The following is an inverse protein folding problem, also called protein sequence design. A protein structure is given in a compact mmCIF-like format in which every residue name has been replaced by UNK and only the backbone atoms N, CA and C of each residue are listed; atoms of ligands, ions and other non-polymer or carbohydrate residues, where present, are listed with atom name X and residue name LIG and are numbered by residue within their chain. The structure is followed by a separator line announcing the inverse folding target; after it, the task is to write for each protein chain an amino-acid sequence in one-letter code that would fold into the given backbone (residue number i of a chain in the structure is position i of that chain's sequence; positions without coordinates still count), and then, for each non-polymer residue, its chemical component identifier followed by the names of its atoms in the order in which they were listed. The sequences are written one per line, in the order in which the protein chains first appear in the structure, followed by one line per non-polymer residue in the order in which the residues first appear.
data_IF_088221910833
#
_entry.id   IF_088221910833
#
_cell.length_a   1.000
_cell.length_b   1.000
_cell.length_c   1.000
_cell.angle_alpha   90.00
_cell.angle_beta   90.00
_cell.angle_gamma   90.00
#
_symmetry.space_group_name_H-M   'P 1'
#
loop_
_entity.id
_entity.type
_entity.pdbx_description
1 polymer ?
#
# COMPACT_ATOMS: atom_id res chain seq x y z
N UNK A 1 -1.89 -33.72 -1.26
CA UNK A 1 -1.04 -33.48 -0.15
C UNK A 1 -2.00 -32.50 0.34
N UNK A 2 -2.41 -32.87 2.08
CA UNK A 2 -3.11 -32.12 3.26
C UNK A 2 -2.52 -31.00 2.85
N UNK A 3 -3.27 -29.48 3.15
CA UNK A 3 -3.04 -28.69 2.66
C UNK A 3 -2.53 -28.03 4.17
N UNK A 4 -3.75 -28.25 4.97
CA UNK A 4 -3.19 -27.97 6.30
C UNK A 4 -1.55 -28.44 6.97
N UNK A 5 -1.09 -29.62 6.80
CA UNK A 5 0.01 -30.46 6.55
C UNK A 5 1.34 -29.33 6.44
N UNK A 6 0.61 -29.21 4.54
CA UNK A 6 2.02 -28.33 4.00
C UNK A 6 1.73 -26.90 4.44
N UNK A 7 0.87 -26.31 5.15
CA UNK A 7 0.93 -24.55 5.05
C UNK A 7 1.54 -24.91 6.85
N UNK A 8 1.42 -25.74 7.92
CA UNK A 8 2.39 -26.27 8.94
C UNK A 8 3.63 -26.13 8.74
N UNK A 9 4.09 -27.09 7.49
CA UNK A 9 5.53 -27.20 7.19
C UNK A 9 5.99 -26.01 6.78
N UNK A 10 5.44 -24.83 5.82
CA UNK A 10 5.62 -23.57 5.41
C UNK A 10 6.03 -23.00 6.14
N UNK A 11 5.11 -22.71 7.62
CA UNK A 11 5.11 -21.71 8.38
C UNK A 11 6.33 -22.24 9.29
N UNK A 12 6.47 -23.34 9.69
CA UNK A 12 7.99 -23.38 10.41
C UNK A 12 9.12 -23.49 9.87
N UNK A 13 9.12 -23.65 8.69
CA UNK A 13 10.30 -23.18 7.37
C UNK A 13 10.83 -21.73 7.25
N UNK A 14 9.23 -21.01 7.72
CA UNK A 14 9.69 -19.33 7.64
C UNK A 14 9.85 -18.77 9.19
N UNK A 15 9.57 -19.21 10.17
CA UNK A 15 9.85 -18.93 11.19
C UNK A 15 11.49 -19.39 11.62
N UNK A 16 11.45 -20.02 11.40
CA UNK A 16 13.41 -20.83 11.19
C UNK A 16 14.25 -19.33 10.62
N UNK A 17 13.61 -19.59 9.35
CA UNK A 17 14.16 -18.52 8.50
C UNK A 17 13.89 -17.05 8.81
N UNK A 18 13.10 -16.33 9.34
CA UNK A 18 13.28 -15.26 10.16
C UNK A 18 14.42 -15.06 10.85
N UNK A 19 14.63 -16.19 11.72
CA UNK A 19 15.50 -15.96 12.94
C UNK A 19 17.26 -15.86 12.35
N UNK A 20 17.47 -15.83 10.97
CA UNK A 20 18.29 -16.31 10.37
C UNK A 20 18.22 -14.99 9.57
N UNK A 21 17.39 -14.55 8.94
CA UNK A 21 17.57 -13.46 7.92
C UNK A 21 17.66 -11.82 9.11
N UNK A 22 16.97 -12.32 9.75
CA UNK A 22 16.71 -10.66 11.24
C UNK A 22 18.58 -10.29 11.66
N UNK A 23 19.43 -11.35 11.69
CA UNK A 23 20.86 -11.04 12.10
C UNK A 23 22.00 -10.83 10.51
N UNK A 24 21.09 -10.99 9.36
CA UNK A 24 21.85 -10.90 8.08
C UNK A 24 22.29 -8.94 8.31
N UNK A 25 23.58 -8.75 7.74
CA UNK A 25 24.06 -7.56 7.44
C UNK A 25 23.49 -6.89 6.18
N UNK A 26 23.65 -5.51 6.09
CA UNK A 26 22.79 -5.12 5.08
C UNK A 26 24.13 -5.48 3.82
N UNK A 27 25.11 -5.91 3.55
CA UNK A 27 25.68 -6.61 2.16
C UNK A 27 25.33 -7.80 1.85
N UNK A 28 25.09 -8.78 2.76
CA UNK A 28 24.51 -9.25 2.57
C UNK A 28 23.03 -9.61 1.53
N UNK A 29 21.66 -8.63 2.31
CA UNK A 29 20.52 -8.40 1.88
C UNK A 29 20.44 -7.76 0.80
N UNK A 30 21.80 -6.98 0.16
CA UNK A 30 21.65 -6.07 -0.85
C UNK A 30 22.40 -6.90 -1.76
N UNK A 31 23.08 -7.98 -1.89
CA UNK A 31 23.56 -9.02 -2.70
C UNK A 31 22.17 -9.61 -2.96
N UNK A 32 21.91 -10.42 -2.19
CA UNK A 32 20.81 -11.08 -2.27
C UNK A 32 19.39 -10.25 -3.65
N UNK A 33 19.20 -9.27 -3.12
CA UNK A 33 18.11 -8.17 -3.86
C UNK A 33 19.00 -8.02 -5.44
N UNK A 34 20.41 -7.89 -5.36
CA UNK A 34 21.29 -7.29 -6.66
C UNK A 34 20.94 -8.46 -7.59
N UNK A 35 21.26 -9.22 -6.74
CA UNK A 35 21.17 -10.75 -7.96
C UNK A 35 19.76 -11.77 -8.51
N UNK A 36 18.95 -11.13 -7.23
CA UNK A 36 17.37 -11.22 -7.50
C UNK A 36 16.92 -10.75 -8.55
N UNK A 37 17.62 -9.07 -8.83
CA UNK A 37 17.28 -8.51 -10.09
C UNK A 37 17.39 -9.03 -11.48
N UNK A 38 18.85 -9.17 -11.26
CA UNK A 38 20.10 -9.90 -12.24
C UNK A 38 19.33 -10.99 -12.64
N UNK A 39 18.67 -11.82 -11.81
CA UNK A 39 18.05 -13.25 -12.57
C UNK A 39 16.53 -12.78 -12.92
N UNK A 40 15.72 -11.95 -12.37
CA UNK A 40 14.68 -11.34 -13.10
C UNK A 40 15.30 -10.97 -14.69
N UNK A 41 16.34 -9.99 -15.25
CA UNK A 41 16.41 -9.61 -16.44
C UNK A 41 16.77 -10.33 -17.51
N UNK A 42 17.88 -11.80 -16.94
CA UNK A 42 18.23 -12.99 -17.76
C UNK A 42 16.74 -13.70 -17.73
N UNK A 43 15.77 -13.85 -17.02
CA UNK A 43 14.44 -14.69 -17.23
C UNK A 43 13.21 -14.44 -17.89
N UNK A 44 13.66 -12.74 -17.92
CA UNK A 44 12.46 -12.13 -18.77
C UNK A 44 11.84 -13.00 -20.05
N UNK A 45 12.24 -14.11 -20.78
CA UNK A 45 11.70 -14.42 -21.87
C UNK A 45 10.60 -15.95 -21.44
N UNK A 46 11.14 -16.25 -19.95
CA UNK A 46 10.56 -17.76 -19.15
C UNK A 46 9.52 -17.08 -18.39
N UNK A 47 9.93 -15.89 -18.04
CA UNK A 47 8.44 -14.28 -17.42
C UNK A 47 7.37 -14.60 -18.30
N UNK A 48 8.09 -14.37 -19.46
CA UNK A 48 6.16 -13.71 -20.55
C UNK A 48 5.82 -15.25 -20.51
N UNK A 49 6.93 -16.41 -21.01
CA UNK A 49 5.91 -17.59 -21.45
C UNK A 49 5.04 -18.42 -19.96
N UNK A 50 5.69 -17.82 -19.33
CA UNK A 50 4.73 -18.48 -17.77
C UNK A 50 3.82 -17.22 -17.63
N UNK A 51 4.00 -16.22 -17.95
CA UNK A 51 2.59 -15.02 -17.84
C UNK A 51 2.02 -15.63 -19.28
N UNK A 52 1.89 -15.70 -20.31
CA UNK A 52 1.33 -16.05 -21.02
C UNK A 52 0.30 -17.43 -20.91
N UNK A 53 0.90 -18.44 -20.10
CA UNK A 53 0.20 -19.32 -20.06
C UNK A 53 -1.15 -18.60 -18.99
N UNK A 54 -0.71 -17.78 -18.05
CA UNK A 54 -2.11 -17.27 -16.76
C UNK A 54 -2.97 -16.53 -17.61
N UNK A 55 -2.27 -15.33 -18.17
CA UNK A 55 -2.98 -14.53 -19.37
C UNK A 55 -4.05 -15.48 -19.95
N UNK A 56 -3.94 -17.11 -20.60
CA UNK A 56 -4.63 -17.52 -21.49
C UNK A 56 -5.68 -18.30 -20.55
N UNK A 57 -5.10 -18.82 -19.58
CA UNK A 57 -6.25 -19.35 -18.31
C UNK A 57 -7.30 -18.23 -17.69
N UNK A 58 -6.98 -16.65 -17.59
CA UNK A 58 -7.60 -15.96 -16.92
C UNK A 58 -8.63 -15.84 -18.09
N UNK A 59 -7.73 -15.69 -19.33
CA UNK A 59 -9.00 -15.25 -20.26
C UNK A 59 -10.28 -16.48 -20.83
N UNK A 60 -9.32 -17.53 -20.80
CA UNK A 60 -10.78 -18.75 -20.77
C UNK A 60 -11.65 -18.62 -19.98
N UNK A 61 -11.38 -18.49 -18.38
CA UNK A 61 -11.92 -18.12 -16.67
C UNK A 61 -13.25 -16.86 -17.13
N UNK A 62 -12.85 -16.13 -18.25
CA UNK A 62 -13.35 -14.55 -18.29
C UNK A 62 -13.55 -13.78 -17.29
N UNK A 63 -12.09 -13.90 -16.97
CA UNK A 63 -12.03 -12.48 -15.82
C UNK A 63 -12.26 -11.37 -16.33
N UNK A 64 -12.56 -10.49 -15.72
CA UNK A 64 -12.64 -8.80 -16.35
C UNK A 64 -11.41 -8.41 -17.27
N UNK A 65 -11.86 -7.70 -17.68
CA UNK A 65 -10.81 -6.74 -18.64
C UNK A 65 -9.46 -5.99 -17.51
N UNK A 66 -9.99 -5.67 -16.48
CA UNK A 66 -9.54 -4.99 -15.59
C UNK A 66 -8.31 -5.80 -14.60
N UNK A 67 -8.90 -7.11 -14.48
CA UNK A 67 -8.19 -8.07 -13.63
C UNK A 67 -6.77 -8.54 -14.56
N UNK A 68 -7.40 -8.79 -15.79
CA UNK A 68 -6.72 -9.21 -17.10
C UNK A 68 -5.36 -8.01 -17.53
N UNK A 69 -5.60 -6.77 -17.32
CA UNK A 69 -4.73 -5.67 -17.32
C UNK A 69 -3.66 -5.68 -16.41
N UNK A 70 -3.97 -6.30 -15.31
CA UNK A 70 -3.10 -6.27 -13.80
C UNK A 70 -2.29 -7.71 -13.92
N UNK A 71 -2.80 -8.36 -14.64
CA UNK A 71 -2.17 -9.80 -14.83
C UNK A 71 -1.33 -10.14 -15.85
N UNK A 72 -1.26 -9.25 -16.94
CA UNK A 72 0.18 -9.35 -17.95
C UNK A 72 1.15 -8.43 -17.29
N UNK A 73 2.19 -9.48 -17.97
CA UNK A 73 3.88 -8.92 -17.98
C UNK A 73 4.14 -8.36 -19.29
N UNK A 74 4.72 -7.55 -19.56
CA UNK A 74 5.55 -6.71 -20.17
C UNK A 74 6.86 -6.60 -20.25
N UNK A 75 7.56 -6.86 -21.14
CA UNK A 75 9.20 -6.97 -21.26
C UNK A 75 9.70 -5.21 -20.30
N UNK A 76 8.80 -4.23 -19.95
CA UNK A 76 8.92 -2.96 -19.27
C UNK A 76 8.54 -3.26 -18.01
N UNK A 77 7.34 -3.90 -17.60
CA UNK A 77 7.05 -4.46 -16.19
C UNK A 77 8.15 -5.37 -15.67
N UNK A 78 8.89 -6.00 -16.37
CA UNK A 78 10.23 -6.77 -15.79
C UNK A 78 11.00 -6.21 -15.75
N UNK A 79 11.05 -5.16 -16.75
CA UNK A 79 12.54 -4.44 -16.72
C UNK A 79 12.04 -3.43 -15.08
N UNK A 80 11.07 -2.87 -14.84
CA UNK A 80 10.48 -2.00 -13.75
C UNK A 80 10.75 -2.88 -12.15
N UNK A 81 10.55 -4.57 -12.37
CA UNK A 81 10.43 -5.53 -11.14
C UNK A 81 12.08 -5.43 -10.56
N UNK A 82 13.05 -5.55 -11.85
CA UNK A 82 14.47 -5.81 -11.39
C UNK A 82 15.06 -4.11 -10.89
N UNK A 83 14.55 -3.07 -11.89
CA UNK A 83 14.69 -1.67 -11.57
C UNK A 83 14.26 -1.65 -9.71
N UNK A 84 12.92 -2.14 -9.45
CA UNK A 84 12.84 -1.44 -7.92
C UNK A 84 13.32 -2.34 -7.32
N UNK A 85 14.13 -3.62 -7.23
CA UNK A 85 14.65 -4.51 -6.00
C UNK A 85 16.28 -3.59 -6.19
N UNK A 86 16.76 -3.08 -7.08
CA UNK A 86 17.82 -2.26 -7.37
C UNK A 86 17.74 -1.45 -6.23
N UNK A 87 16.65 -0.30 -6.64
CA UNK A 87 16.10 0.66 -5.51
C UNK A 87 16.00 0.51 -3.97
N UNK A 88 15.22 -0.84 -3.69
CA UNK A 88 15.07 -1.05 -2.68
C UNK A 88 16.57 -1.64 -1.97
N UNK A 89 17.76 -1.80 -2.41
CA UNK A 89 18.98 -2.37 -2.07
C UNK A 89 19.78 -1.25 -1.66
N UNK A 90 19.49 -0.28 -2.61
CA UNK A 90 20.48 1.06 -2.33
C UNK A 90 19.64 2.03 -0.70
N UNK A 91 18.46 1.53 -0.24
CA UNK A 91 17.30 2.29 0.74
C UNK A 91 18.50 1.76 1.78
N UNK A 92 18.48 2.82 3.08
CA UNK A 92 19.15 2.56 3.86
C UNK A 92 18.86 1.18 4.94
N UNK A 93 19.16 0.48 5.59
CA UNK A 93 18.86 -0.85 6.09
C UNK A 93 18.29 -0.11 7.90
N UNK A 94 16.97 -0.18 7.93
CA UNK A 94 16.90 0.24 9.14
C UNK A 94 16.82 -0.85 10.44
N UNK A 95 17.12 -2.22 10.18
CA UNK A 95 17.59 -3.14 11.58
C UNK A 95 18.60 -2.85 11.78
N UNK A 96 18.72 -2.92 13.84
CA UNK A 96 19.52 -2.50 14.04
C UNK A 96 19.99 -1.06 14.52
N UNK A 97 18.99 -0.36 13.91
CA UNK A 97 19.77 1.28 14.29
C UNK A 97 19.25 1.53 15.86
N UNK A 98 19.75 2.29 16.50
CA UNK A 98 19.23 2.52 18.17
C UNK A 98 19.11 3.83 18.20
N UNK A 99 17.78 4.61 18.51
CA UNK A 99 17.37 5.69 18.92
C UNK A 99 17.16 5.93 20.10
N UNK A 100 17.30 7.35 20.11
CA UNK A 100 16.82 7.69 21.95
C UNK A 100 17.89 7.58 22.89
N UNK A 101 18.77 6.81 22.54
CA UNK A 101 19.82 6.35 24.26
C UNK A 101 19.77 7.53 24.82
N UNK A 102 19.77 7.74 25.86
CA UNK A 102 19.90 8.54 27.30
C UNK A 102 19.51 7.79 28.51
N UNK A 103 20.42 8.39 29.30
CA UNK A 103 21.05 8.11 31.04
C UNK A 103 19.60 8.55 31.19
N UNK A 104 19.31 7.35 32.49
CA UNK A 104 18.23 7.44 33.11
C UNK A 104 18.77 8.00 34.71
N UNK A 105 18.04 8.37 35.77
CA UNK A 105 18.38 8.93 37.12
C UNK A 105 19.16 7.60 37.85
N UNK A 106 18.80 6.48 37.53
CA UNK A 106 19.55 5.41 37.93
C UNK A 106 20.85 4.77 37.43
N UNK A 107 21.38 6.03 36.38
CA UNK A 107 22.57 5.45 36.11
C UNK A 107 22.71 4.94 34.43
N UNK A 108 21.34 3.64 34.40
CA UNK A 108 21.27 3.01 33.19
C UNK A 108 21.25 4.15 31.99
N UNK A 109 21.58 3.76 30.63
CA UNK A 109 21.50 4.21 29.76
C UNK A 109 20.00 2.99 28.73
N UNK A 110 19.08 4.19 28.51
CA UNK A 110 17.86 3.09 27.73
C UNK A 110 17.43 4.14 26.57
N UNK A 111 17.46 3.10 25.21
CA UNK A 111 17.11 3.47 24.03
C UNK A 111 16.26 2.50 23.06
N UNK A 112 15.63 2.78 22.18
CA UNK A 112 14.99 2.08 21.67
C UNK A 112 15.74 1.05 20.06
N UNK A 113 15.84 0.08 19.76
CA UNK A 113 16.15 -0.63 18.71
C UNK A 113 15.51 -1.27 17.70
N UNK A 114 15.58 -0.66 16.39
CA UNK A 114 14.71 -1.35 15.42
C UNK A 114 15.04 -3.17 15.06
N UNK A 115 13.88 -3.19 15.05
CA UNK A 115 13.99 -5.46 14.72
C UNK A 115 13.01 -5.47 13.99
N UNK A 116 13.26 -6.44 13.00
CA UNK A 116 12.32 -6.93 12.14
C UNK A 116 10.89 -7.28 12.39
N UNK A 117 9.69 -7.06 11.94
CA UNK A 117 8.63 -7.90 12.82
C UNK A 117 8.30 -9.35 12.66
N UNK A 118 9.06 -10.24 11.63
CA UNK A 118 9.59 -11.26 11.95
C UNK A 118 8.73 -12.57 10.98
N UNK A 119 7.97 -12.81 10.30
CA UNK A 119 7.07 -13.21 9.46
C UNK A 119 6.22 -12.53 9.14
N UNK A 120 6.22 -12.61 7.65
CA UNK A 120 5.09 -11.57 7.25
C UNK A 120 4.54 -12.69 5.72
N UNK A 121 2.87 -12.59 6.18
CA UNK A 121 2.33 -13.53 5.07
C UNK A 121 1.61 -12.35 4.60
N UNK A 122 1.76 -12.23 2.91
CA UNK A 122 1.20 -11.17 1.64
C UNK A 122 0.24 -12.50 0.66
N UNK A 123 -0.70 -11.39 0.74
CA UNK A 123 -1.89 -12.15 0.04
C UNK A 123 -2.28 -11.18 -0.74
N UNK A 124 -2.41 -11.81 -2.19
CA UNK A 124 -2.39 -10.88 -3.24
C UNK A 124 -2.92 -11.46 -4.66
N UNK A 125 -3.66 -10.44 -5.15
CA UNK A 125 -4.98 -10.78 -6.43
C UNK A 125 -4.20 -10.38 -7.92
N UNK A 126 -4.02 -10.68 -9.05
CA UNK A 126 -3.83 -10.91 -10.23
C UNK A 126 -2.86 -9.40 -10.63
N UNK A 127 -1.36 -9.39 -9.95
CA UNK A 127 -0.43 -8.71 -9.96
C UNK A 127 0.63 -9.70 -9.59
N UNK A 128 1.80 -10.27 -10.33
CA UNK A 128 2.97 -11.42 -10.41
C UNK A 128 4.23 -10.18 -9.89
N UNK A 129 3.88 -9.11 -10.52
CA UNK A 129 4.91 -8.02 -10.16
C UNK A 129 5.17 -8.19 -8.28
N UNK A 130 3.65 -8.19 -7.56
CA UNK A 130 4.15 -8.22 -6.14
C UNK A 130 4.69 -9.13 -5.65
N UNK A 131 5.01 -9.97 -5.94
CA UNK A 131 6.25 -11.25 -5.52
C UNK A 131 7.37 -10.71 -5.46
N UNK A 132 7.80 -10.25 -6.34
CA UNK A 132 9.04 -9.13 -6.13
C UNK A 132 9.09 -8.29 -5.42
N UNK A 133 8.40 -7.60 -5.56
CA UNK A 133 8.70 -6.49 -4.61
C UNK A 133 7.79 -5.94 -3.07
N UNK A 134 7.11 -7.30 -3.14
CA UNK A 134 7.24 -7.97 -1.96
C UNK A 134 8.12 -8.47 -1.02
N UNK A 135 8.79 -9.75 -1.87
CA UNK A 135 9.85 -10.64 -1.28
C UNK A 135 11.39 -9.24 -1.48
N UNK A 136 11.57 -8.65 -2.09
CA UNK A 136 11.99 -7.31 -1.73
C UNK A 136 12.25 -6.70 -0.29
N UNK A 137 11.22 -6.41 -0.04
CA UNK A 137 11.00 -5.42 0.87
C UNK A 137 11.21 -6.06 2.59
N UNK A 138 10.41 -7.28 2.35
CA UNK A 138 10.77 -8.38 3.02
C UNK A 138 12.03 -8.61 3.89
N UNK A 139 12.53 -8.80 2.63
CA UNK A 139 14.31 -9.24 2.51
C UNK A 139 15.08 -7.83 3.11
N UNK A 140 14.99 -6.67 2.51
CA UNK A 140 15.39 -5.65 3.27
C UNK A 140 14.97 -5.23 4.70
N UNK A 141 14.24 -5.34 4.82
CA UNK A 141 13.69 -4.95 6.34
C UNK A 141 14.01 -6.67 7.32
N UNK A 142 14.82 -7.01 6.66
CA UNK A 142 15.03 -8.62 7.76
C UNK A 142 14.15 -9.11 7.61
N UNK A 143 12.71 -9.43 7.37
CA UNK A 143 11.31 -10.49 7.36
C UNK A 143 11.73 -11.86 6.56
N UNK A 144 11.25 -12.87 7.04
CA UNK A 144 10.62 -13.71 6.46
C UNK A 144 9.53 -13.72 5.36
N UNK A 145 9.10 -14.33 4.68
CA UNK A 145 7.71 -13.88 3.90
C UNK A 145 7.05 -15.18 3.91
N UNK A 146 5.97 -15.00 3.66
CA UNK A 146 4.97 -16.37 3.57
C UNK A 146 3.98 -15.57 1.96
N UNK A 147 4.10 -15.50 0.82
CA UNK A 147 3.75 -15.15 -0.66
C UNK A 147 2.20 -16.04 -0.69
N UNK A 148 1.20 -15.59 -0.78
CA UNK A 148 0.55 -16.27 -1.85
C UNK A 148 -0.62 -15.27 -2.36
N UNK A 149 -0.37 -15.33 -3.84
CA UNK A 149 -0.77 -14.46 -4.78
C UNK A 149 -1.89 -15.57 -4.86
N UNK A 150 -2.48 -14.77 -6.38
CA UNK A 150 -4.12 -15.07 -6.43
C UNK A 150 -3.61 -16.76 -8.14
N UNK A 151 -4.51 -17.31 -7.95
CA UNK A 151 -4.57 -19.04 -8.53
C UNK A 151 -4.80 -18.14 -10.01
N UNK A 152 -4.53 -16.95 -10.67
CA UNK A 152 -4.30 -16.92 -12.07
C UNK A 152 -3.68 -16.26 -12.34
N UNK A 153 -2.35 -16.13 -10.94
CA UNK A 153 -1.03 -15.97 -11.73
C UNK A 153 0.06 -16.77 -10.60
N UNK A 154 -0.79 -17.81 -11.10
CA UNK A 154 0.48 -19.05 -10.37
C UNK A 154 1.60 -19.48 -10.97
N UNK A 155 1.47 -19.34 -11.91
CA UNK A 155 3.18 -19.71 -13.44
C UNK A 155 3.96 -18.35 -12.99
N UNK A 156 3.28 -17.30 -13.29
CA UNK A 156 3.95 -16.33 -13.19
C UNK A 156 4.98 -16.06 -11.87
N UNK A 157 4.02 -15.98 -10.88
CA UNK A 157 4.47 -15.69 -9.18
C UNK A 157 5.62 -16.88 -8.99
N UNK A 158 5.68 -18.41 -9.76
CA UNK A 158 6.51 -19.53 -9.11
C UNK A 158 7.51 -19.27 -9.92
N UNK A 159 7.69 -18.40 -11.24
CA UNK A 159 8.99 -18.18 -12.03
C UNK A 159 9.48 -17.15 -11.44
N UNK A 160 8.96 -16.41 -11.00
CA UNK A 160 9.46 -14.87 -10.14
C UNK A 160 10.24 -15.84 -9.02
N UNK A 161 9.26 -16.34 -8.22
CA UNK A 161 10.01 -16.96 -7.01
C UNK A 161 11.15 -18.08 -7.15
N UNK A 162 11.79 -18.23 -8.46
CA UNK A 162 13.01 -19.06 -8.92
C UNK A 162 13.40 -18.08 -8.54
N UNK A 163 13.49 -17.13 -9.14
CA UNK A 163 14.64 -15.85 -9.28
C UNK A 163 14.72 -15.50 -7.78
N UNK A 164 13.92 -15.46 -7.13
CA UNK A 164 14.43 -14.60 -5.74
C UNK A 164 14.82 -15.82 -5.10
N UNK A 165 14.66 -17.06 -5.07
CA UNK A 165 15.55 -18.10 -5.06
C UNK A 165 16.75 -18.21 -4.86
N UNK A 166 17.32 -17.72 -6.34
CA UNK A 166 18.40 -17.60 -6.84
C UNK A 166 19.26 -16.49 -6.10
N UNK A 167 18.39 -15.65 -5.69
CA UNK A 167 19.21 -14.15 -4.98
C UNK A 167 19.41 -14.52 -3.63
N UNK A 168 19.09 -15.69 -2.90
CA UNK A 168 18.81 -16.06 -1.71
C UNK A 168 20.20 -16.98 -1.54
N UNK A 169 20.13 -17.65 -2.26
CA UNK A 169 21.31 -19.05 -2.59
C UNK A 169 22.62 -18.00 -2.95
N UNK A 170 22.48 -17.54 -3.65
CA UNK A 170 23.96 -16.83 -3.83
C UNK A 170 24.18 -16.03 -2.69
N UNK A 171 23.60 -14.77 -1.72
CA UNK A 171 23.68 -14.46 -0.89
C UNK A 171 24.42 -14.85 0.71
N UNK A 172 24.18 -16.69 0.42
CA UNK A 172 24.20 -17.43 1.69
C UNK A 172 23.10 -17.30 2.58
N UNK A 173 22.00 -17.04 2.08
CA UNK A 173 20.71 -17.18 3.03
C UNK A 173 19.80 -18.02 2.69
N UNK A 174 18.56 -18.57 3.46
CA UNK A 174 18.30 -20.00 3.14
C UNK A 174 16.84 -19.57 2.11
N UNK A 175 16.47 -20.27 1.25
CA UNK A 175 15.79 -20.28 0.65
C UNK A 175 14.17 -20.01 0.62
N UNK A 176 14.27 -20.38 1.78
CA UNK A 176 13.09 -20.80 2.99
C UNK A 176 12.65 -19.24 3.53
N UNK A 177 13.55 -17.80 3.55
CA UNK A 177 13.15 -16.82 3.49
C UNK A 177 12.05 -16.11 2.93
N UNK A 178 12.30 -16.76 1.78
CA UNK A 178 11.01 -16.19 0.84
C UNK A 178 10.20 -17.16 -0.16
N UNK A 179 8.97 -17.76 0.46
CA UNK A 179 8.33 -18.77 0.30
C UNK A 179 6.76 -18.85 -0.67
N UNK A 180 6.54 -18.67 -1.79
CA UNK A 180 5.80 -18.53 -2.78
C UNK A 180 4.77 -19.66 -2.38
N UNK A 181 3.62 -19.38 -2.33
CA UNK A 181 2.61 -20.93 -2.08
C UNK A 181 2.27 -21.61 -3.12
N UNK A 182 2.71 -22.90 -3.45
CA UNK A 182 2.41 -23.61 -4.68
C UNK A 182 0.73 -23.83 -5.07
N UNK A 183 0.36 -24.46 -3.86
CA UNK A 183 -1.31 -24.79 -4.40
C UNK A 183 -2.19 -23.47 -4.79
N UNK A 184 -3.11 -23.45 -5.31
CA UNK A 184 -3.96 -22.45 -6.14
C UNK A 184 -5.36 -23.06 -4.61
N UNK A 185 -5.27 -23.97 -3.76
CA UNK A 185 -6.44 -24.35 -3.04
C UNK A 185 -6.62 -23.03 -2.34
N UNK A 186 -8.09 -22.58 -2.35
CA UNK A 186 -8.43 -21.54 -1.25
C UNK A 186 -8.03 -21.91 0.19
N UNK A 187 -8.18 -23.16 0.95
CA UNK A 187 -7.91 -23.51 2.17
C UNK A 187 -6.38 -23.28 2.29
N UNK A 188 -5.69 -23.17 1.73
CA UNK A 188 -4.51 -22.24 2.02
C UNK A 188 -4.46 -20.68 2.77
N UNK A 189 -5.27 -19.82 2.50
CA UNK A 189 -5.59 -18.62 2.54
C UNK A 189 -6.03 -18.87 4.38
N UNK A 190 -6.96 -19.46 4.05
CA UNK A 190 -7.78 -19.63 5.83
C UNK A 190 -6.66 -20.48 6.90
N UNK A 191 -5.44 -21.20 6.12
CA UNK A 191 -4.45 -21.98 7.55
C UNK A 191 -3.68 -20.23 7.85
N UNK A 192 -2.83 -19.78 6.41
CA UNK A 192 -2.33 -18.46 6.77
C UNK A 192 -2.40 -17.71 7.72
N UNK A 193 -3.96 -17.34 7.65
CA UNK A 193 -4.20 -16.27 8.48
C UNK A 193 -4.80 -16.60 9.65
N UNK A 194 -4.31 -17.46 10.05
CA UNK A 194 -4.83 -18.50 11.38
C UNK A 194 -3.73 -18.60 12.47
N UNK A 195 -2.39 -19.10 11.57
CA UNK A 195 -1.05 -19.54 12.00
C UNK A 195 -0.34 -18.84 12.49
N UNK A 196 -0.76 -18.16 13.92
CA UNK A 196 -0.26 -17.08 14.66
C UNK A 196 1.04 -17.62 15.94
N UNK A 197 1.32 -18.71 15.16
CA UNK A 197 2.59 -19.37 15.98
C UNK A 197 3.81 -19.33 14.87
N UNK A 198 3.48 -19.15 13.64
CA UNK A 198 4.39 -19.09 12.85
C UNK A 198 4.62 -17.64 12.04
N UNK A 199 2.95 -16.94 11.82
CA UNK A 199 3.06 -15.49 11.63
C UNK A 199 2.80 -14.52 12.03
N UNK A 200 3.63 -13.02 12.09
CA UNK A 200 3.38 -12.26 12.92
C UNK A 200 2.47 -11.41 12.09
N UNK A 201 2.08 -10.71 10.91
CA UNK A 201 1.50 -9.96 10.39
C UNK A 201 1.00 -10.31 9.20
N UNK A 202 -0.07 -10.29 8.40
CA UNK A 202 -0.97 -10.74 6.88
C UNK A 202 -1.14 -8.78 6.74
N UNK A 203 -0.40 -8.80 5.21
CA UNK A 203 -0.29 -7.89 4.34
C UNK A 203 -1.48 -8.18 3.27
N UNK A 204 -2.77 -7.97 2.86
CA UNK A 204 -3.86 -8.09 1.47
C UNK A 204 -3.44 -7.11 0.82
N UNK A 205 -3.59 -7.17 -0.13
CA UNK A 205 -3.32 -6.80 -1.40
C UNK A 205 -4.24 -7.22 -2.98
N UNK A 206 -5.32 -7.10 -2.51
CA UNK A 206 -6.54 -7.04 -3.38
C UNK A 206 -7.88 -6.30 -3.43
N UNK A 207 -9.15 -7.00 -3.86
CA UNK A 207 -10.14 -6.35 -3.81
C UNK A 207 -10.97 -6.08 -2.36
N UNK A 208 -11.71 -5.40 -2.22
CA UNK A 208 -12.70 -5.00 -0.88
C UNK A 208 -13.30 -6.57 -0.22
N UNK A 209 -13.81 -7.20 -1.36
CA UNK A 209 -14.30 -8.87 -0.63
C UNK A 209 -13.33 -9.70 -0.10
N UNK A 210 -11.78 -9.58 -0.48
CA UNK A 210 -10.95 -10.56 0.12
C UNK A 210 -10.47 -9.85 1.45
N UNK A 211 -10.07 -8.45 1.51
CA UNK A 211 -9.69 -7.54 2.40
C UNK A 211 -11.02 -8.09 3.59
N UNK A 212 -12.30 -7.73 3.08
CA UNK A 212 -13.38 -7.90 4.57
C UNK A 212 -13.47 -9.33 4.87
N UNK A 213 -13.49 -10.60 4.24
CA UNK A 213 -13.36 -11.89 4.78
C UNK A 213 -11.80 -11.66 5.33
N UNK A 214 -11.16 -11.27 5.39
CA UNK A 214 -9.76 -11.42 6.09
C UNK A 214 -9.51 -10.95 7.36
N UNK A 215 -10.36 -9.53 7.13
CA UNK A 215 -11.07 -9.00 8.36
C UNK A 215 -11.37 -9.82 9.30
N UNK A 216 -12.48 -10.11 9.22
CA UNK A 216 -13.60 -11.42 10.14
C UNK A 216 -12.75 -12.62 10.40
N UNK A 217 -12.22 -13.40 9.40
CA UNK A 217 -11.46 -14.71 9.48
C UNK A 217 -9.91 -14.37 10.46
N UNK A 218 -9.48 -13.31 10.14
CA UNK A 218 -7.87 -13.23 10.43
C UNK A 218 -7.93 -13.44 12.61
N UNK A 219 -6.77 -14.10 12.59
CA UNK A 219 -6.73 -14.31 13.85
C UNK A 219 -5.25 -13.68 13.66
N UNK A 220 -4.52 -12.93 13.18
CA UNK A 220 -3.31 -12.23 12.93
C UNK A 220 -3.47 -10.55 12.75
N UNK A 221 -2.34 -9.63 13.08
CA UNK A 221 -2.69 -8.48 12.94
C UNK A 221 -2.73 -8.05 11.63
N UNK A 222 -3.42 -7.16 11.16
CA UNK A 222 -2.98 -6.94 9.14
C UNK A 222 -2.33 -5.20 9.40
N UNK A 223 -2.00 -5.20 8.26
CA UNK A 223 -1.24 -4.07 7.64
C UNK A 223 -2.02 -4.01 6.58
N UNK A 224 -3.48 -2.90 6.54
CA UNK A 224 -4.47 -2.63 5.53
C UNK A 224 -5.05 -1.56 5.41
N UNK A 225 -5.94 -1.27 4.43
CA UNK A 225 -6.99 -0.32 3.79
C UNK A 225 -8.00 -1.05 3.57
N UNK A 226 -9.30 -1.03 3.84
CA UNK A 226 -10.84 -1.28 3.15
C UNK A 226 -10.94 -0.69 1.83
N UNK A 227 -11.12 0.42 2.11
CA UNK A 227 -11.15 1.20 0.53
C UNK A 227 -10.49 2.59 0.92
N UNK A 228 -10.36 3.36 -0.36
CA UNK A 228 -9.84 4.70 -0.56
C UNK A 228 -11.05 5.90 -0.83
N UNK A 229 -12.46 6.25 -0.30
CA UNK A 229 -12.35 7.28 -0.64
C UNK A 229 -12.03 8.74 0.02
N UNK A 230 -11.26 8.81 -0.95
CA UNK A 230 -10.64 10.33 -1.01
C UNK A 230 -11.01 11.42 -1.38
N UNK A 231 -10.67 13.04 -0.46
CA UNK A 231 -11.40 14.05 -0.68
C UNK A 231 -10.59 15.06 -1.01
N UNK A 232 -10.65 16.16 -2.20
CA UNK A 232 -10.10 17.60 -2.20
C UNK A 232 -11.16 18.29 -1.51
N UNK A 233 -10.82 19.18 -1.11
CA UNK A 233 -11.52 20.27 -0.33
C UNK A 233 -11.13 21.62 -1.40
N UNK A 234 -12.15 22.37 -2.03
CA UNK A 234 -11.07 23.90 -2.55
C UNK A 234 -12.17 24.81 -1.44
N UNK A 235 -11.11 25.29 -0.75
CA UNK A 235 -11.28 26.36 0.22
C UNK A 235 -11.65 27.86 -0.64
N UNK A 236 -12.51 28.89 0.27
CA UNK A 236 -13.16 29.83 -0.46
C UNK A 236 -11.40 31.06 -0.57
N UNK A 237 -10.84 30.50 0.37
CA UNK A 237 -9.16 31.59 0.23
C UNK A 237 -8.21 30.54 -0.90
N UNK A 238 -8.55 29.76 -1.70
CA UNK A 238 -8.05 28.80 -3.25
C UNK A 238 -7.59 29.90 -4.08
N UNK A 239 -6.49 29.55 -4.46
CA UNK A 239 -6.06 30.41 -5.52
C UNK A 239 -6.38 29.25 -6.82
N UNK A 240 -7.40 29.41 -7.71
CA UNK A 240 -8.14 29.33 -8.81
C UNK A 240 -7.39 28.15 -9.27
N UNK A 241 -6.24 28.35 -9.58
CA UNK A 241 -5.08 27.98 -11.30
C UNK A 241 -4.30 26.45 -10.42
N UNK A 242 -4.20 26.96 -9.09
CA UNK A 242 -3.71 25.72 -8.24
C UNK A 242 -4.49 24.70 -7.88
N UNK A 243 -5.47 25.12 -7.64
CA UNK A 243 -6.86 24.36 -7.00
C UNK A 243 -7.46 23.38 -8.57
N UNK A 244 -7.58 24.04 -9.79
CA UNK A 244 -7.75 23.26 -10.94
C UNK A 244 -6.75 22.33 -10.78
N UNK A 245 -5.53 22.75 -11.13
CA UNK A 245 -4.79 21.78 -11.66
C UNK A 245 -4.59 20.29 -10.35
N UNK A 246 -4.34 21.00 -8.79
CA UNK A 246 -4.63 19.94 -7.74
C UNK A 246 -5.81 18.82 -8.05
N UNK A 247 -6.55 19.37 -8.21
CA UNK A 247 -8.03 18.60 -8.10
C UNK A 247 -8.35 18.06 -9.62
N UNK A 248 -7.70 18.52 -10.53
CA UNK A 248 -7.99 17.60 -11.87
C UNK A 248 -6.83 16.18 -11.97
N UNK A 249 -5.71 16.86 -11.45
CA UNK A 249 -4.48 15.74 -10.96
C UNK A 249 -4.46 14.84 -9.88
N UNK A 250 -5.48 14.94 -9.32
CA UNK A 250 -6.21 14.24 -8.26
C UNK A 250 -7.30 13.19 -8.59
N UNK A 251 -7.70 13.24 -9.39
CA UNK A 251 -9.11 12.58 -9.97
C UNK A 251 -8.49 11.94 -11.13
N UNK A 252 -7.68 12.59 -12.43
CA UNK A 252 -7.38 11.95 -13.92
C UNK A 252 -6.45 11.56 -14.21
N UNK A 253 -5.59 11.47 -13.50
CA UNK A 253 -3.56 11.10 -13.24
C UNK A 253 -4.17 9.45 -13.28
N UNK A 254 -5.10 8.83 -12.58
CA UNK A 254 -5.45 7.45 -12.81
C UNK A 254 -6.30 7.01 -11.70
N UNK A 255 -7.63 6.67 -12.45
CA UNK A 255 -8.32 6.17 -11.85
C UNK A 255 -8.67 5.27 -10.92
N UNK A 256 -8.16 3.97 -11.12
CA UNK A 256 -8.29 2.91 -10.52
C UNK A 256 -7.15 2.69 -9.53
N UNK A 257 -6.86 3.84 -8.84
CA UNK A 257 -6.06 3.47 -7.38
C UNK A 257 -6.57 4.16 -6.49
N UNK A 258 -6.06 3.72 -5.09
CA UNK A 258 -6.91 4.42 -3.77
C UNK A 258 -6.70 5.51 -3.21
N UNK A 259 -5.67 5.86 -3.70
CA UNK A 259 -5.40 7.73 -3.48
C UNK A 259 -6.15 8.65 -4.56
N UNK A 260 -6.81 8.04 -5.59
CA UNK A 260 -7.83 8.91 -6.66
C UNK A 260 -8.69 10.08 -5.85
N UNK A 261 -8.76 10.96 -6.08
CA UNK A 261 -10.07 11.19 -5.74
C UNK A 261 -10.93 10.68 -5.62
N UNK A 262 -12.42 10.71 -4.89
CA UNK A 262 -13.70 10.03 -5.20
C UNK A 262 -14.59 11.03 -5.20
N UNK A 263 -13.88 12.06 -4.01
CA UNK A 263 -14.91 13.10 -3.72
C UNK A 263 -14.78 14.35 -3.67
N UNK A 264 -15.08 15.31 -4.65
CA UNK A 264 -14.63 17.40 -4.13
C UNK A 264 -15.21 17.56 -3.76
N UNK A 265 -15.33 18.35 -2.65
CA UNK A 265 -15.56 19.24 -2.06
C UNK A 265 -15.11 20.65 -2.01
N UNK A 266 -16.02 21.80 -2.62
CA UNK A 266 -16.28 23.05 -2.58
C UNK A 266 -16.75 24.09 -1.87
N UNK A 267 -15.96 25.18 -1.28
CA UNK A 267 -16.64 26.43 -0.57
C UNK A 267 -17.80 26.82 -1.38
N UNK A 268 -18.94 27.37 -0.47
CA UNK A 268 -19.88 28.11 -1.21
C UNK A 268 -18.85 29.56 -1.98
N UNK A 269 -18.61 30.03 -0.99
CA UNK A 269 -17.53 31.06 -1.30
C UNK A 269 -17.02 31.28 -2.94
N UNK A 270 -16.50 30.04 -3.18
CA UNK A 270 -15.74 29.73 -4.64
C UNK A 270 -16.19 29.01 -5.61
N UNK A 271 -17.10 28.58 -5.26
CA UNK A 271 -18.15 27.37 -5.93
C UNK A 271 -18.54 27.77 -7.80
N UNK A 272 -18.86 29.38 -7.85
CA UNK A 272 -19.28 29.93 -8.85
C UNK A 272 -18.28 29.93 -9.45
N UNK A 273 -17.36 30.33 -9.48
CA UNK A 273 -15.83 31.01 -9.94
C UNK A 273 -15.72 29.41 -10.40
N UNK A 274 -15.05 28.41 -9.80
CA UNK A 274 -14.42 26.64 -9.87
C UNK A 274 -14.68 26.12 -10.15
N UNK A 275 -16.33 25.76 -9.76
CA UNK A 275 -16.93 24.52 -10.59
C UNK A 275 -17.31 24.41 -12.29
N UNK A 276 -17.39 25.94 -13.18
CA UNK A 276 -17.69 25.97 -14.29
C UNK A 276 -16.39 25.25 -15.01
N UNK A 277 -15.43 25.81 -14.56
CA UNK A 277 -14.03 25.57 -15.58
C UNK A 277 -13.73 24.29 -15.35
N UNK A 278 -13.56 23.59 -13.82
CA UNK A 278 -12.96 22.69 -13.46
C UNK A 278 -13.99 21.80 -13.52
N UNK A 279 -15.28 21.35 -13.74
CA UNK A 279 -16.34 20.11 -14.40
C UNK A 279 -16.29 20.34 -15.80
N UNK A 280 -15.58 21.31 -16.59
CA UNK A 280 -15.80 21.42 -17.82
C UNK A 280 -14.49 20.18 -18.35
N UNK A 281 -13.49 20.06 -17.36
CA UNK A 281 -12.39 19.23 -17.81
C UNK A 281 -12.37 18.18 -17.66
N UNK A 282 -13.31 17.71 -16.83
CA UNK A 282 -13.86 16.42 -16.13
C UNK A 282 -14.63 15.76 -17.49
N UNK A 283 -15.56 16.65 -17.91
CA UNK A 283 -16.82 16.41 -18.73
C UNK A 283 -15.94 16.01 -20.31
N UNK A 284 -14.93 16.84 -20.61
CA UNK A 284 -14.08 16.48 -21.21
C UNK A 284 -13.16 15.35 -21.53
N UNK A 285 -12.80 15.09 -20.55
CA UNK A 285 -12.00 13.84 -19.71
C UNK A 285 -12.80 12.44 -20.13
N UNK A 286 -14.49 12.52 -20.14
CA UNK A 286 -15.07 11.61 -19.57
C UNK A 286 -15.23 10.77 -18.53
N UNK A 287 -15.09 11.81 -17.29
CA UNK A 287 -15.71 11.36 -16.15
C UNK A 287 -17.43 11.77 -15.63
N UNK A 288 -17.93 10.55 -15.27
CA UNK A 288 -19.33 11.50 -15.01
C UNK A 288 -19.17 12.22 -13.49
N UNK A 289 -20.20 13.07 -13.65
CA UNK A 289 -20.37 13.72 -12.36
C UNK A 289 -21.36 13.50 -11.47
N UNK A 290 -21.39 13.48 -10.17
CA UNK A 290 -22.62 13.30 -9.70
C UNK A 290 -22.56 14.41 -8.66
N UNK A 291 -23.38 15.40 -8.42
CA UNK A 291 -23.61 16.71 -7.81
C UNK A 291 -24.93 17.11 -6.65
N UNK A 292 -24.57 17.11 -5.80
CA UNK A 292 -25.90 17.96 -4.88
C UNK A 292 -26.21 18.57 -5.26
N UNK A 293 -27.82 19.31 -5.00
CA UNK A 293 -28.58 19.91 -5.35
C UNK A 293 -28.23 21.64 -6.13
N UNK A 294 -27.08 22.03 -4.98
CA UNK A 294 -26.41 23.31 -4.70
C UNK A 294 -25.24 23.31 -6.14
N UNK A 295 -24.79 21.91 -6.11
CA UNK A 295 -23.27 22.21 -7.52
C UNK A 295 -24.14 21.61 -8.59
N UNK A 296 -26.08 20.98 -8.79
CA UNK A 296 -26.27 21.01 -9.49
C UNK A 296 -26.70 21.96 -10.59
N UNK A 297 -27.11 23.16 -9.70
CA UNK A 297 -27.50 24.83 -10.03
C UNK A 297 -26.29 25.25 -10.76
N UNK A 298 -25.22 25.39 -10.70
CA UNK A 298 -24.22 25.36 -11.19
C UNK A 298 -23.73 25.07 -12.71
N UNK A 299 -23.69 23.65 -12.18
CA UNK A 299 -23.22 22.35 -13.33
C UNK A 299 -24.42 21.84 -13.66
N UNK A 300 -25.12 22.04 -14.47
CA UNK A 300 -26.08 21.11 -14.53
C UNK A 300 -26.28 19.95 -15.46
N UNK A 301 -24.98 19.62 -15.81
CA UNK A 301 -24.67 18.43 -16.65
C UNK A 301 -24.39 17.33 -15.69
N UNK A 302 -24.09 17.41 -14.41
CA UNK A 302 -24.01 16.43 -13.40
C UNK A 302 -25.32 15.75 -12.85
N UNK A 303 -24.84 14.66 -13.04
CA UNK A 303 -26.28 13.71 -12.23
C UNK A 303 -26.46 13.96 -10.99
N UNK A 304 -27.49 13.73 -10.09
CA UNK A 304 -27.94 13.38 -9.08
C UNK A 304 -27.03 12.98 -8.10
N UNK A 305 -26.21 12.98 -6.92
CA UNK A 305 -25.90 12.28 -5.76
C UNK A 305 -26.68 12.00 -4.96
N UNK A 306 -26.70 10.90 -4.56
CA UNK A 306 -27.50 9.93 -3.46
C UNK A 306 -26.08 9.87 -2.07
N UNK A 307 -27.02 9.28 -1.16
CA UNK A 307 -26.29 9.48 0.21
C UNK A 307 -24.88 8.01 -0.12
N UNK A 308 -25.33 7.14 -0.62
CA UNK A 308 -24.24 6.24 -0.91
C UNK A 308 -22.90 6.31 -1.59
N UNK A 309 -23.19 7.74 -2.67
CA UNK A 309 -22.18 8.11 -3.26
C UNK A 309 -21.28 8.53 -2.98
N UNK A 310 -21.60 9.22 -1.56
CA UNK A 310 -20.52 9.91 -0.45
C UNK A 310 -19.44 9.25 0.28
N UNK A 311 -19.73 7.65 0.26
CA UNK A 311 -19.17 6.18 0.89
C UNK A 311 -18.37 5.62 0.07
N UNK A 312 -18.86 5.91 -1.81
CA UNK A 312 -18.40 4.86 -2.43
C UNK A 312 -17.01 5.46 -2.73
N UNK A 313 -15.64 4.53 -2.88
CA UNK A 313 -14.58 4.12 -3.65
C UNK A 313 -15.56 3.76 -5.16
N UNK A 314 -14.87 4.50 -6.06
CA UNK A 314 -15.36 4.27 -7.78
C UNK A 314 -14.09 3.54 -8.19
N UNK A 315 -13.60 3.56 -8.44
CA UNK A 315 -12.27 3.32 -9.10
C UNK A 315 -12.22 3.43 -10.51
N UNK A 316 -13.13 4.37 -11.14
CA UNK A 316 -13.80 4.49 -12.29
C UNK A 316 -13.62 5.84 -12.50
N UNK A 317 -14.08 6.68 -13.67
CA UNK A 317 -14.21 7.63 -14.25
C UNK A 317 -15.73 8.35 -13.92
N UNK A 318 -15.69 8.30 -12.42
CA UNK A 318 -16.95 9.02 -11.42
C UNK A 318 -16.64 10.01 -10.41
N UNK A 319 -17.16 10.85 -10.68
CA UNK A 319 -16.51 11.55 -9.39
C UNK A 319 -18.00 12.21 -9.01
N UNK A 320 -18.21 11.93 -7.27
CA UNK A 320 -18.92 12.75 -6.50
C UNK A 320 -18.47 14.61 -6.37
N UNK A 321 -19.63 15.62 -6.37
CA UNK A 321 -19.19 16.81 -6.25
C UNK A 321 -20.05 17.33 -5.43
N UNK A 322 -19.66 18.03 -3.97
CA UNK A 322 -20.35 18.56 -2.91
C UNK A 322 -20.04 19.97 -2.71
N UNK A 323 -21.08 21.03 -2.50
CA UNK A 323 -20.92 22.08 -2.53
C UNK A 323 -20.95 22.38 -0.83
N UNK A 324 -19.99 22.85 0.06
CA UNK A 324 -19.94 23.02 1.96
C UNK A 324 -19.86 24.53 1.90
N UNK A 325 -20.43 24.79 3.15
CA UNK A 325 -20.50 26.30 3.37
C UNK A 325 -19.02 26.63 3.86
N UNK A 326 -18.09 26.14 4.07
CA UNK A 326 -16.53 26.64 4.51
C UNK A 326 -15.77 25.17 5.52
N UNK A 327 -15.00 25.34 6.06
CA UNK A 327 -13.92 24.29 6.53
C UNK A 327 -14.59 23.33 7.41
N UNK A 328 -15.44 24.11 7.87
CA UNK A 328 -15.95 23.25 9.20
C UNK A 328 -16.67 22.09 8.58
N UNK A 329 -17.44 22.51 7.60
CA UNK A 329 -18.68 21.43 7.35
C UNK A 329 -17.52 20.14 6.19
N UNK A 330 -16.46 20.82 5.83
CA UNK A 330 -15.77 19.99 4.80
C UNK A 330 -15.15 18.91 5.75
N UNK A 331 -14.33 19.39 6.68
CA UNK A 331 -13.85 18.21 7.75
C UNK A 331 -15.15 17.26 8.22
N UNK A 332 -15.90 17.58 8.68
CA UNK A 332 -17.44 17.28 9.28
C UNK A 332 -17.94 15.71 7.99
N UNK A 333 -17.66 16.34 6.73
CA UNK A 333 -18.04 15.01 5.70
C UNK A 333 -16.96 14.26 5.55
N UNK A 334 -15.57 14.81 5.45
CA UNK A 334 -14.72 14.17 5.54
C UNK A 334 -14.21 12.67 6.51
N UNK A 335 -15.02 13.39 7.52
CA UNK A 335 -14.70 12.91 9.05
C UNK A 335 -15.72 11.27 9.23
N UNK A 336 -17.11 11.77 8.59
CA UNK A 336 -17.97 10.75 8.53
C UNK A 336 -18.30 9.97 7.42
N UNK A 337 -17.85 10.77 6.10
CA UNK A 337 -17.94 9.66 4.78
C UNK A 337 -16.24 8.88 4.36
N UNK A 338 -15.25 9.86 4.70
CA UNK A 338 -13.59 8.89 4.43
C UNK A 338 -13.47 8.02 5.14
N UNK A 339 -12.52 7.39 4.18
CA UNK A 339 -12.29 5.96 4.55
C UNK A 339 -10.83 6.32 5.58
N UNK A 340 -10.52 7.28 6.12
CA UNK A 340 -9.20 7.71 6.77
C UNK A 340 -7.69 7.13 5.76
N UNK A 341 -8.18 7.67 4.10
CA UNK A 341 -6.52 6.96 3.60
C UNK A 341 -6.26 8.17 3.10
N UNK A 342 -6.82 9.02 2.23
CA UNK A 342 -5.90 10.78 1.79
C UNK A 342 -6.82 12.07 1.58
N UNK A 343 -6.61 12.56 2.14
CA UNK A 343 -7.17 13.87 2.04
C UNK A 343 -6.26 15.23 1.90
N UNK A 344 -7.28 15.85 0.77
CA UNK A 344 -6.54 16.99 0.84
C UNK A 344 -7.09 18.46 0.99
N UNK A 345 -6.40 19.38 1.62
CA UNK A 345 -7.18 21.00 1.31
C UNK A 345 -6.29 22.17 0.27
N UNK A 346 -6.94 22.52 -0.44
CA UNK A 346 -6.32 23.49 -1.38
C UNK A 346 -7.02 25.31 -0.75
N UNK A 347 -5.56 25.68 -0.17
CA UNK A 347 -6.07 27.25 0.26
C UNK A 347 -5.25 27.97 0.43
N UNK A 348 -5.18 29.64 0.12
CA UNK A 348 -3.52 30.36 0.61
C UNK A 348 -3.78 30.53 2.43
N UNK A 349 -5.02 30.13 3.00
CA UNK A 349 -4.97 30.86 4.37
C UNK A 349 -4.66 29.34 5.34
N UNK A 350 -3.08 29.99 5.67
CA UNK A 350 -2.27 28.87 6.93
C UNK A 350 -3.22 28.72 7.99
N UNK A 351 -3.93 29.12 8.60
CA UNK A 351 -4.82 28.86 9.90
C UNK A 351 -5.69 28.18 9.52
N UNK A 352 -6.10 27.86 8.55
CA UNK A 352 -7.14 27.01 7.96
C UNK A 352 -6.38 25.38 7.50
N UNK A 353 -5.06 25.80 6.66
CA UNK A 353 -4.39 24.63 6.48
C UNK A 353 -4.41 24.12 7.80
N UNK A 354 -3.64 24.35 8.56
CA UNK A 354 -3.56 23.86 10.33
C UNK A 354 -4.41 23.15 10.82
N UNK A 355 -5.75 23.82 10.96
CA UNK A 355 -6.99 23.34 11.53
C UNK A 355 -7.10 21.83 10.45
N UNK A 356 -7.16 22.30 9.71
CA UNK A 356 -7.46 20.91 8.08
C UNK A 356 -6.74 19.71 8.67
N UNK A 357 -5.43 19.73 8.83
CA UNK A 357 -4.16 18.72 9.30
C UNK A 357 -4.57 18.19 10.75
N UNK A 358 -5.03 19.16 11.50
CA UNK A 358 -5.65 19.15 13.00
C UNK A 358 -6.59 18.21 13.20
N UNK A 359 -7.17 18.27 12.29
CA UNK A 359 -8.42 17.83 12.42
C UNK A 359 -9.62 16.78 11.84
N UNK A 360 -8.44 16.93 9.97
CA UNK A 360 -9.28 15.61 9.21
C UNK A 360 -8.21 14.51 9.76
N UNK A 361 -8.70 13.54 10.31
CA UNK A 361 -7.77 12.05 10.77
C UNK A 361 -7.86 10.97 9.81
N UNK A 362 -6.95 11.55 8.59
CA UNK A 362 -6.33 10.49 7.46
C UNK A 362 -4.85 10.11 7.36
N UNK A 363 -4.96 9.06 6.95
CA UNK A 363 -3.48 8.27 6.90
C UNK A 363 -2.31 9.37 6.29
N UNK A 364 -3.14 10.28 5.41
CA UNK A 364 -2.03 11.24 4.85
C UNK A 364 -3.09 12.38 4.59
N UNK A 365 -2.37 13.47 5.32
CA UNK A 365 -3.17 14.69 4.69
C UNK A 365 -3.01 15.89 4.24
N UNK A 366 -3.09 16.42 3.09
CA UNK A 366 -2.38 17.67 2.07
C UNK A 366 -2.63 18.29 2.36
N UNK A 367 -1.85 19.62 1.84
CA UNK A 367 -1.88 21.01 2.02
C UNK A 367 -1.41 21.30 -0.16
N UNK A 368 -2.54 21.93 -0.71
CA UNK A 368 -1.75 22.12 -1.99
C UNK A 368 -1.49 21.47 -2.79
N UNK A 369 -1.75 19.96 -2.46
CA UNK A 369 -1.03 19.06 -3.25
C UNK A 369 -2.00 18.15 -3.34
N UNK A 370 -1.92 16.97 -5.06
CA UNK A 370 -2.65 15.82 -5.17
C UNK A 370 -2.44 15.23 -4.37
N UNK A 371 -3.97 14.43 -3.67
CA UNK A 371 -4.05 13.12 -2.99
C UNK A 371 -3.28 12.11 -4.01
N UNK A 372 -2.91 11.93 -5.05
CA UNK A 372 -2.02 10.93 -5.83
C UNK A 372 -0.61 11.26 -5.36
N UNK A 373 0.35 11.77 -4.69
CA UNK A 373 1.32 11.66 -4.09
C UNK A 373 1.33 11.18 -2.60
N UNK A 374 0.17 10.35 -2.30
CA UNK A 374 0.22 9.55 -0.94
C UNK A 374 0.92 8.09 -1.88
N UNK A 375 2.20 8.10 -2.00
CA UNK A 375 2.59 6.68 -2.33
C UNK A 375 4.39 6.60 -1.73
N UNK A 376 4.84 5.61 -1.71
CA UNK A 376 5.61 5.60 -1.14
C UNK A 376 6.88 5.82 -1.77
N UNK A 377 7.10 5.92 -2.83
CA UNK A 377 8.09 6.41 -3.85
C UNK A 377 7.93 7.84 -4.01
N UNK A 378 6.82 9.00 -3.95
CA UNK A 378 7.10 10.02 -3.70
C UNK A 378 7.43 10.61 -2.13
N UNK A 379 6.75 9.41 -1.06
CA UNK A 379 7.34 10.01 -0.03
C UNK A 379 8.52 9.83 0.34
N UNK A 380 9.85 9.32 -0.55
CA UNK A 380 10.92 8.90 0.09
C UNK A 380 11.37 7.73 0.65
N UNK A 381 10.04 6.48 0.70
CA UNK A 381 10.35 5.56 1.44
C UNK A 381 11.17 4.65 0.05
N UNK A 382 11.73 4.96 -1.26
CA UNK A 382 11.46 4.16 -2.26
C UNK A 382 10.81 3.07 -2.61
N UNK A 383 10.04 2.28 -2.04
CA UNK A 383 8.80 1.22 -2.03
C UNK A 383 8.20 0.99 -1.25
N UNK A 384 6.93 0.74 -1.21
CA UNK A 384 6.08 0.43 -0.22
C UNK A 384 4.79 -1.18 -0.65
N UNK A 385 4.68 -2.22 0.77
CA UNK A 385 4.21 -3.59 0.58
C UNK A 385 2.79 -3.09 0.50
N UNK A 386 2.17 -1.91 0.55
CA UNK A 386 0.59 -1.17 0.47
C UNK A 386 0.74 0.37 1.61
N UNK A 387 -0.45 0.18 1.80
CA UNK A 387 -1.00 1.26 2.19
C UNK A 387 -1.65 1.36 3.48
N UNK A 388 -1.91 1.21 4.79
CA UNK A 388 -2.47 1.25 5.58
C UNK A 388 -3.29 2.45 6.19
N UNK A 389 -4.25 2.14 6.46
CA UNK A 389 -5.06 3.57 7.52
C UNK A 389 -5.27 2.78 8.73
N UNK A 390 -5.12 1.62 9.45
CA UNK A 390 -5.11 1.54 10.97
C UNK A 390 -4.06 2.94 11.74
N UNK A 391 -4.35 2.91 12.83
CA UNK A 391 -3.82 3.56 13.63
C UNK A 391 -2.59 2.67 15.03
N UNK A 392 -2.69 1.53 14.87
CA UNK A 392 -1.54 0.64 15.47
C UNK A 392 -0.88 0.69 14.18
N UNK A 393 0.55 0.75 15.14
CA UNK A 393 1.76 0.28 14.20
C UNK A 393 1.78 1.12 12.88
N UNK A 394 1.83 0.60 11.99
CA UNK A 394 1.94 1.22 10.50
C UNK A 394 1.01 2.09 10.49
N UNK A 395 0.86 3.66 9.42
CA UNK A 395 0.37 4.47 9.15
C UNK A 395 0.37 5.18 7.69
N UNK A 396 -0.52 5.30 6.84
CA UNK A 396 0.08 5.46 5.41
C UNK A 396 1.15 4.28 4.55
N UNK A 397 1.66 4.93 3.60
CA UNK A 397 2.66 3.74 2.62
C UNK A 397 3.23 3.57 3.71
N UNK A 398 3.31 1.86 3.58
CA UNK A 398 4.34 1.30 4.63
C UNK A 398 5.29 0.89 3.70
N UNK A 399 6.88 1.80 3.78
CA UNK A 399 7.97 0.81 3.54
C UNK A 399 8.66 -0.01 4.37
N UNK A 400 9.88 0.41 4.40
CA UNK A 400 10.94 -0.55 5.50
C UNK A 400 10.56 -1.00 6.24
N UNK A 401 10.63 1.13 7.21
CA UNK A 401 10.45 1.26 8.26
C UNK A 401 9.10 0.46 9.31
N UNK A 402 8.14 0.64 8.21
CA UNK A 402 6.96 0.30 8.91
C UNK A 402 6.81 -1.71 8.66
N UNK A 403 7.68 -2.17 8.16
CA UNK A 403 7.75 -3.86 8.44
C UNK A 403 8.59 -3.80 9.56
N UNK A 404 9.27 -3.17 10.18
CA UNK A 404 10.28 -3.21 12.05
C UNK A 404 9.27 -2.93 13.23
N UNK A 405 9.57 -3.26 13.97
CA UNK A 405 8.75 -2.79 15.26
C UNK A 405 10.23 -2.30 16.29
N UNK A 406 10.22 -1.61 17.24
CA UNK A 406 11.04 -0.94 18.33
C UNK A 406 11.22 -1.88 19.38
N UNK A 407 12.18 -2.05 19.78
CA UNK A 407 12.39 -2.83 21.17
C UNK A 407 13.12 -2.23 22.41
N UNK A 408 13.22 -1.98 23.77
CA UNK A 408 14.01 -1.31 24.65
C UNK A 408 14.98 -1.89 24.51
N UNK A 409 16.30 -0.93 24.18
CA UNK A 409 17.69 -1.97 24.62
C UNK A 409 18.08 -0.82 25.73
N UNK A 410 18.67 -1.73 26.85
CA UNK A 410 19.21 -0.78 28.37
C UNK A 410 20.41 -1.27 28.37
N UNK A 411 21.31 -0.50 28.51
CA UNK A 411 22.86 -0.42 28.77
C UNK A 411 22.98 -0.14 29.86
N UNK A 412 23.67 -1.21 30.87
CA UNK A 412 24.12 -0.84 32.64
C UNK A 412 25.54 -1.07 32.70
N UNK A 413 26.28 -1.02 34.14
CA UNK A 413 27.48 -1.46 34.62
C UNK A 413 27.03 -2.33 35.61
N UNK A 414 26.16 -3.76 35.66
CA UNK A 414 26.19 -3.96 37.62
C UNK A 414 24.88 -2.97 38.03
N UNK A 415 24.31 -1.82 37.44
CA UNK A 415 23.06 -1.10 38.01
C UNK A 415 21.82 -2.12 38.71
N UNK A 416 21.51 -2.46 39.36
CA UNK A 416 20.19 -2.89 40.27
C UNK A 416 18.94 -2.26 40.44
N UNK A 417 18.09 -2.59 40.49
CA UNK A 417 16.78 -1.20 40.84
C UNK A 417 16.85 -1.79 42.76
N UNK A 418 17.16 -0.68 43.42
CA UNK A 418 16.96 -0.88 44.79
C UNK A 418 15.35 -0.12 45.35
#
# INVERSE_FOLDING_TARGET
MNVQTYMQGVGRQARAASRLIARADTATKNKALTVTAQAIERASQTLLDANALDVAAARHKKLDDAAIDRLILTPKTIAAMADGLLQIATLPDPVGEISGLKYRPSGIQVGQMRVPLGVVGIIYESRPNVTADAAGLCLKSGNAAILRGGSEAIHSNQAIAACVREGLVAAGLPETVVQVIETTDRAAVGELITMREFVDVIVPRGGKGLIERLLRESRIPMIQHLDGVCHVYIDDKADIDKAIRVADNAKTQRLGVCNAMETLLVARGIAQKILPPLCKIYLDKGIELRGDDESRKIVPQMNPAHEEDWYTEYLAAILSVRIVDGLDQAIEHINTYGSQHTDAIVTEDITRARRFIAEVDSSSVMVNASTRFADGYEYGLGAEIGISTDKLHARGPVGLEGLTSLKYVVFGDGHIRT
#
